data_IF_883730653338
#
_entry.id   IF_883730653338
#
_cell.length_a   1.000
_cell.length_b   1.000
_cell.length_c   1.000
_cell.angle_alpha   90.00
_cell.angle_beta   90.00
_cell.angle_gamma   90.00
#
_symmetry.space_group_name_H-M   'P 1'
#
loop_
_entity.id
_entity.type
_entity.pdbx_description
1 polymer ?
#
# COMPACT_ATOMS: atom_id res chain seq x y z
N UNK A 1 27.21 -12.90 15.36
CA UNK A 1 26.48 -11.66 14.71
C UNK A 1 24.99 -11.64 15.49
N UNK A 2 24.44 -10.02 15.89
CA UNK A 2 23.48 -10.00 16.60
C UNK A 2 22.27 -10.50 16.61
N UNK A 3 21.58 -11.61 17.20
CA UNK A 3 20.65 -12.53 17.05
C UNK A 3 19.25 -11.56 16.60
N UNK A 4 18.67 -10.72 16.44
CA UNK A 4 17.71 -9.76 16.04
C UNK A 4 17.43 -9.95 14.31
N UNK A 5 16.28 -10.31 13.92
CA UNK A 5 15.95 -10.57 12.75
C UNK A 5 14.27 -10.66 12.10
N UNK A 6 14.38 -9.86 11.07
CA UNK A 6 13.16 -10.25 10.35
C UNK A 6 13.15 -11.29 9.33
N UNK A 7 11.81 -12.21 9.17
CA UNK A 7 11.53 -13.39 8.62
C UNK A 7 10.55 -13.29 7.95
N UNK A 8 10.84 -12.71 6.67
CA UNK A 8 9.80 -13.49 5.63
C UNK A 8 9.32 -14.08 4.77
N UNK A 9 8.09 -14.41 5.07
CA UNK A 9 7.19 -15.93 4.74
C UNK A 9 6.78 -15.23 3.04
N UNK A 10 7.36 -15.17 2.53
CA UNK A 10 6.76 -15.36 0.75
C UNK A 10 5.74 -16.03 0.72
N UNK A 11 5.36 -17.17 1.20
CA UNK A 11 4.24 -17.83 0.77
C UNK A 11 3.12 -17.36 1.31
N UNK A 12 3.44 -17.04 2.98
CA UNK A 12 2.09 -16.11 3.51
C UNK A 12 1.95 -14.81 2.43
N UNK A 13 2.84 -14.57 1.88
CA UNK A 13 2.65 -13.36 0.82
C UNK A 13 1.34 -13.28 -0.62
N UNK A 14 2.01 -14.50 -0.88
CA UNK A 14 1.50 -14.80 -1.99
C UNK A 14 0.12 -15.30 -1.50
N UNK A 15 -0.10 -16.06 -0.72
CA UNK A 15 -1.44 -16.24 -0.16
C UNK A 15 -2.53 -15.26 -0.50
N UNK A 16 -1.84 -14.14 0.81
CA UNK A 16 -2.52 -13.30 0.69
C UNK A 16 -2.66 -12.53 -0.46
N UNK A 17 -2.32 -12.81 -1.42
CA UNK A 17 -2.37 -11.82 -2.88
C UNK A 17 -3.15 -12.35 -3.71
N UNK A 18 -3.42 -13.60 -3.79
CA UNK A 18 -4.09 -14.49 -4.23
C UNK A 18 -5.76 -14.51 -3.74
N UNK A 19 -5.72 -14.16 -2.25
CA UNK A 19 -6.87 -14.44 -1.53
C UNK A 19 -7.91 -12.85 -2.00
N UNK A 20 -6.63 -11.71 -1.96
CA UNK A 20 -7.37 -10.46 -2.12
C UNK A 20 -8.02 -10.83 -3.73
N UNK A 21 -6.95 -11.17 -4.93
CA UNK A 21 -7.70 -11.58 -6.37
C UNK A 21 -8.95 -12.27 -6.02
N UNK A 22 -8.95 -13.09 -5.63
CA UNK A 22 -10.43 -14.27 -5.43
C UNK A 22 -11.41 -13.17 -4.57
N UNK A 23 -11.15 -12.73 -3.56
CA UNK A 23 -12.30 -11.90 -2.76
C UNK A 23 -12.69 -10.76 -4.04
N UNK A 24 -11.70 -10.12 -4.54
CA UNK A 24 -11.86 -9.25 -5.40
C UNK A 24 -12.93 -9.38 -6.56
N UNK A 25 -12.85 -10.56 -7.27
CA UNK A 25 -12.95 -10.97 -8.49
C UNK A 25 -12.44 -10.23 -9.45
N UNK A 26 -11.54 -9.59 -9.45
CA UNK A 26 -10.57 -8.09 -10.19
C UNK A 26 -9.40 -8.66 -10.35
N UNK A 27 -8.60 -7.86 -11.39
CA UNK A 27 -7.27 -7.47 -11.26
C UNK A 27 -6.50 -6.65 -10.21
N UNK A 28 -5.96 -7.09 -9.67
CA UNK A 28 -4.86 -6.70 -8.69
C UNK A 28 -3.44 -6.67 -8.69
N UNK A 29 -3.55 -4.70 -8.30
CA UNK A 29 -1.81 -4.30 -8.19
C UNK A 29 -1.70 -4.86 -6.98
N UNK A 30 -0.11 -5.04 -6.72
CA UNK A 30 0.22 -5.38 -5.36
C UNK A 30 0.94 -4.05 -4.62
N UNK A 31 0.43 -3.65 -4.04
CA UNK A 31 1.03 -2.17 -3.69
C UNK A 31 2.50 -2.52 -2.38
N UNK A 32 3.48 -2.21 -2.90
CA UNK A 32 5.18 -2.43 -2.70
C UNK A 32 5.81 -0.89 -2.46
N UNK A 33 5.09 -0.37 -1.98
CA UNK A 33 5.60 0.96 -1.91
C UNK A 33 6.36 1.05 -0.24
N UNK A 34 7.51 2.11 -0.22
CA UNK A 34 8.14 2.08 1.22
C UNK A 34 8.74 0.56 1.44
N UNK A 35 9.85 -0.02 0.46
CA UNK A 35 10.18 -1.32 0.50
C UNK A 35 9.41 -2.22 0.82
N UNK A 36 8.19 -2.26 0.05
CA UNK A 36 7.15 -3.47 0.32
C UNK A 36 6.60 -3.72 2.05
N UNK A 37 5.80 -1.92 2.50
CA UNK A 37 6.28 -2.11 4.13
C UNK A 37 7.42 -2.77 4.51
N UNK A 38 8.28 -2.15 4.14
CA UNK A 38 9.48 -2.77 5.08
C UNK A 38 9.77 -4.44 4.85
N UNK A 39 9.28 -4.94 3.81
CA UNK A 39 9.18 -6.18 3.62
C UNK A 39 10.01 -7.16 2.78
N UNK A 40 11.18 -5.45 2.07
CA UNK A 40 12.10 -5.91 0.90
C UNK A 40 11.32 -5.95 -0.29
N UNK A 41 10.95 -4.62 -0.72
CA UNK A 41 9.97 -4.38 -2.63
C UNK A 41 10.53 -5.48 -3.51
N UNK A 42 12.14 -5.68 -3.91
CA UNK A 42 12.38 -6.41 -4.72
C UNK A 42 11.80 -7.82 -4.71
N UNK A 43 12.27 -8.78 -3.25
CA UNK A 43 11.98 -9.56 -2.77
C UNK A 43 10.82 -10.06 -3.28
N UNK A 44 9.59 -9.16 -2.51
CA UNK A 44 8.27 -9.41 -3.00
C UNK A 44 7.77 -9.24 -4.12
N UNK A 45 8.24 -8.43 -5.20
CA UNK A 45 7.87 -8.34 -6.44
C UNK A 45 8.20 -9.65 -6.83
N UNK A 46 9.84 -10.11 -7.04
CA UNK A 46 9.99 -11.55 -7.62
C UNK A 46 9.49 -12.38 -7.04
N UNK A 47 8.92 -12.16 -5.88
CA UNK A 47 8.04 -13.98 -5.57
C UNK A 47 6.57 -13.67 -6.19
N UNK A 48 6.21 -12.27 -6.71
CA UNK A 48 4.60 -12.22 -6.97
C UNK A 48 4.68 -12.14 -8.54
N UNK A 49 6.07 -11.80 -8.86
CA UNK A 49 5.86 -11.39 -10.56
C UNK A 49 5.24 -12.27 -11.42
N UNK A 50 5.06 -13.58 -11.50
CA UNK A 50 3.92 -14.68 -12.14
C UNK A 50 2.80 -14.76 -12.29
N UNK A 51 2.16 -14.21 -10.76
CA UNK A 51 1.17 -13.93 -10.53
C UNK A 51 0.16 -12.20 -10.52
N UNK A 52 1.09 -11.58 -10.24
CA UNK A 52 0.89 -10.18 -10.03
C UNK A 52 0.05 -10.25 -11.32
N UNK A 53 -1.00 -9.15 -11.23
CA UNK A 53 -0.99 -8.03 -12.65
C UNK A 53 -0.55 -7.19 -13.15
N UNK A 54 0.10 -6.33 -11.77
CA UNK A 54 1.19 -5.48 -11.69
C UNK A 54 1.43 -5.23 -10.28
N UNK A 55 2.03 -4.28 -9.93
CA UNK A 55 2.54 -4.08 -8.98
C UNK A 55 2.74 -2.16 -8.85
N UNK A 56 2.35 -1.29 -7.92
CA UNK A 56 2.03 -0.11 -7.39
C UNK A 56 3.46 0.32 -6.33
N UNK A 57 4.34 1.55 -6.92
CA UNK A 57 4.63 2.34 -5.61
C UNK A 57 4.79 3.93 -5.73
N UNK A 58 5.15 4.24 -4.88
CA UNK A 58 4.92 5.94 -4.58
C UNK A 58 5.83 6.98 -5.62
N UNK A 59 7.12 6.28 -5.88
CA UNK A 59 7.47 7.44 -6.60
C UNK A 59 8.50 6.30 -7.65
N UNK A 60 9.17 7.29 -8.37
CA UNK A 60 10.07 6.87 -9.89
C UNK A 60 11.28 5.73 -9.50
N UNK A 61 11.84 6.18 -8.31
CA UNK A 61 13.06 5.91 -7.66
C UNK A 61 12.65 4.54 -7.29
N UNK A 62 11.57 3.62 -6.89
CA UNK A 62 11.39 2.64 -6.13
C UNK A 62 11.09 2.05 -7.59
N UNK A 63 10.36 2.28 -8.57
CA UNK A 63 9.77 1.62 -9.55
C UNK A 63 10.96 1.44 -10.48
N UNK A 64 11.86 2.36 -10.74
CA UNK A 64 13.47 1.93 -11.00
C UNK A 64 14.31 0.72 -10.73
N UNK A 65 14.35 0.76 -9.22
CA UNK A 65 14.91 -0.54 -8.77
C UNK A 65 14.21 -1.78 -8.71
N UNK A 66 12.94 -1.78 -9.06
CA UNK A 66 12.33 -2.95 -9.54
C UNK A 66 12.85 -3.32 -11.07
N UNK A 67 12.61 -2.82 -11.58
CA UNK A 67 13.48 -2.64 -13.02
C UNK A 67 14.63 -3.01 -12.71
N UNK A 68 15.63 -2.30 -12.14
CA UNK A 68 17.64 -2.84 -12.06
C UNK A 68 17.02 -3.97 -11.55
N UNK A 69 16.16 -4.66 -11.16
CA UNK A 69 16.27 -5.91 -10.49
C UNK A 69 15.29 -7.06 -11.85
N UNK A 70 15.47 -6.87 -12.62
CA UNK A 70 14.47 -7.22 -13.83
C UNK A 70 13.24 -7.60 -13.62
N UNK A 71 12.41 -6.87 -13.15
CA UNK A 71 10.81 -6.87 -13.04
C UNK A 71 10.97 -6.35 -14.31
N UNK A 72 9.83 -7.25 -14.67
CA UNK A 72 8.93 -6.81 -16.14
C UNK A 72 7.47 -6.21 -15.94
N UNK A 73 7.21 -6.98 -15.02
CA UNK A 73 5.24 -6.44 -14.79
C UNK A 73 4.47 -5.01 -14.87
N UNK A 74 3.89 -4.48 -15.13
CA UNK A 74 3.14 -3.46 -15.29
C UNK A 74 3.78 -2.72 -13.41
N UNK A 75 4.36 -1.36 -13.52
CA UNK A 75 4.21 -1.13 -12.38
C UNK A 75 4.04 0.68 -12.47
N UNK A 76 2.80 0.52 -11.52
CA UNK A 76 2.12 2.04 -11.56
C UNK A 76 2.44 3.18 -10.35
N UNK A 77 3.16 4.37 -10.73
CA UNK A 77 3.62 5.18 -10.25
C UNK A 77 2.15 5.81 -9.38
N UNK A 78 1.81 5.15 -7.99
CA UNK A 78 0.63 6.03 -7.17
C UNK A 78 0.36 7.54 -7.19
N UNK A 79 1.46 8.30 -6.98
CA UNK A 79 2.01 9.63 -7.05
C UNK A 79 2.40 10.56 -8.30
N UNK A 80 1.59 9.50 -9.75
CA UNK A 80 2.62 10.10 -10.71
C UNK A 80 4.10 10.27 -10.59
N UNK A 81 4.05 12.03 -11.35
CA UNK A 81 5.34 12.40 -11.52
C UNK A 81 5.96 13.73 -10.81
N UNK A 82 7.37 13.83 -9.75
CA UNK A 82 7.21 15.13 -9.26
C UNK A 82 7.46 16.58 -10.10
N UNK A 83 8.60 15.66 -11.14
CA UNK A 83 8.68 16.62 -11.98
C UNK A 83 8.46 16.11 -13.28
N UNK A 84 8.46 17.14 -14.36
CA UNK A 84 7.92 17.18 -15.86
C UNK A 84 9.50 16.34 -17.03
N UNK A 85 10.20 16.35 -16.07
CA UNK A 85 11.53 15.79 -16.48
C UNK A 85 12.04 14.42 -16.37
N UNK A 86 10.92 13.78 -15.52
CA UNK A 86 11.13 12.53 -15.24
C UNK A 86 10.12 11.42 -15.98
N UNK A 87 8.98 12.33 -16.97
CA UNK A 87 8.48 11.71 -18.12
C UNK A 87 9.16 10.92 -19.17
N UNK A 88 10.38 11.41 -19.80
CA UNK A 88 11.09 10.74 -20.30
C UNK A 88 11.90 8.97 -20.00
N UNK A 89 12.25 9.11 -18.16
CA UNK A 89 12.14 7.92 -17.95
C UNK A 89 10.55 6.91 -17.30
N UNK A 90 9.65 7.55 -17.50
CA UNK A 90 8.46 6.97 -16.96
C UNK A 90 7.83 5.99 -18.86
N UNK A 91 8.71 6.72 -19.36
CA UNK A 91 8.53 5.94 -20.86
C UNK A 91 9.04 5.03 -21.13
N UNK A 92 10.74 5.42 -20.68
CA UNK A 92 11.75 4.46 -21.48
C UNK A 92 11.50 2.92 -20.39
N UNK A 93 10.86 2.86 -19.39
CA UNK A 93 10.68 2.00 -18.59
C UNK A 93 9.38 1.45 -18.73
N UNK A 94 8.41 1.73 -19.23
CA UNK A 94 6.81 1.60 -19.40
C UNK A 94 5.94 1.52 -18.15
N UNK A 95 6.10 2.58 -17.68
CA UNK A 95 5.68 2.80 -16.03
C UNK A 95 4.19 3.36 -16.33
N UNK A 96 3.25 3.21 -15.91
CA UNK A 96 2.07 3.42 -15.42
C UNK A 96 2.07 4.73 -14.61
N UNK A 97 1.63 5.76 -14.76
CA UNK A 97 1.64 7.17 -14.21
C UNK A 97 0.20 7.83 -13.95
N UNK A 98 0.23 8.04 -12.12
CA UNK A 98 -1.33 8.39 -11.62
C UNK A 98 -1.27 10.00 -12.57
N UNK A 99 -1.95 10.86 -12.61
CA UNK A 99 -2.67 12.18 -12.71
C UNK A 99 -3.51 12.57 -11.65
N UNK A 100 -3.06 13.18 -11.16
CA UNK A 100 -3.86 13.70 -9.70
C UNK A 100 -4.25 15.48 -9.60
N UNK A 101 -3.26 16.01 -10.47
CA UNK A 101 -3.76 17.45 -10.50
C UNK A 101 -3.26 18.04 -11.97
N UNK A 102 -3.73 19.54 -12.63
CA UNK A 102 -3.33 19.94 -13.47
C UNK A 102 -2.34 20.07 -13.87
N UNK A 103 -1.58 20.43 -13.09
CA UNK A 103 0.05 20.86 -13.50
C UNK A 103 0.46 19.51 -14.09
N UNK A 104 0.52 18.45 -13.68
CA UNK A 104 0.92 16.76 -14.11
C UNK A 104 0.05 16.65 -15.92
N UNK A 105 -0.95 17.14 -15.95
CA UNK A 105 -2.49 16.80 -17.28
C UNK A 105 -1.18 17.83 -17.99
N UNK A 106 -1.02 19.09 -18.00
CA UNK A 106 -0.44 20.32 -18.56
C UNK A 106 1.28 19.65 -19.00
N UNK A 107 2.03 19.04 -17.89
CA UNK A 107 2.79 18.98 -18.27
C UNK A 107 3.24 17.21 -19.19
N UNK A 108 1.95 16.75 -19.41
CA UNK A 108 1.77 15.83 -20.25
C UNK A 108 1.53 15.97 -21.84
N UNK A 109 0.17 17.51 -21.63
CA UNK A 109 0.53 17.75 -23.33
C UNK A 109 1.52 18.94 -23.83
N UNK A 110 2.00 19.51 -23.10
CA UNK A 110 3.18 19.94 -23.41
C UNK A 110 4.77 18.78 -23.85
N UNK A 111 4.64 17.97 -23.50
CA UNK A 111 5.85 16.98 -23.77
C UNK A 111 5.69 16.88 -24.49
N UNK A 112 6.21 16.40 -25.83
CA UNK A 112 6.48 15.45 -26.96
C UNK A 112 7.22 13.84 -26.92
N UNK A 113 6.05 13.40 -26.28
CA UNK A 113 6.70 11.68 -26.00
C UNK A 113 6.54 10.63 -27.47
N UNK A 114 7.99 9.91 -27.05
CA UNK A 114 8.07 8.86 -27.73
C UNK A 114 6.93 7.73 -28.40
N UNK A 115 6.20 7.51 -27.01
CA UNK A 115 5.41 6.53 -27.07
C UNK A 115 4.14 7.00 -25.58
N UNK A 116 3.10 6.67 -26.14
CA UNK A 116 1.75 7.07 -25.42
C UNK A 116 2.04 6.05 -23.78
N UNK A 117 1.10 6.93 -22.94
CA UNK A 117 1.28 6.54 -21.62
C UNK A 117 0.22 5.58 -21.28
N UNK A 118 0.14 4.89 -20.69
CA UNK A 118 -1.37 4.11 -19.62
C UNK A 118 -1.74 5.09 -18.35
N UNK A 119 -2.36 5.89 -18.05
CA UNK A 119 -2.44 7.34 -16.84
C UNK A 119 -3.58 6.20 -15.58
N UNK A 120 -3.53 6.45 -14.89
CA UNK A 120 -4.50 6.58 -14.16
C UNK A 120 -4.90 7.76 -13.30
N UNK A 121 -6.63 8.12 -14.14
CA UNK A 121 -6.96 9.27 -13.40
C UNK A 121 -7.50 9.44 -12.42
N UNK A 122 -6.70 10.40 -11.63
CA UNK A 122 -7.08 10.48 -10.18
C UNK A 122 -8.06 11.36 -9.76
N UNK A 123 -9.53 10.88 -8.84
CA UNK A 123 -10.49 11.63 -8.38
C UNK A 123 -9.86 11.87 -6.79
N UNK A 124 -10.27 13.41 -5.91
CA UNK A 124 -10.70 13.19 -5.11
C UNK A 124 -11.82 12.96 -4.82
N UNK A 125 -12.43 12.06 -4.39
CA UNK A 125 -13.81 12.27 -4.07
C UNK A 125 -14.14 12.28 -2.10
N UNK A 126 -13.31 12.59 -1.90
CA UNK A 126 -13.67 12.96 -0.69
C UNK A 126 -12.70 12.33 0.71
N UNK A 127 -11.12 12.01 0.17
CA UNK A 127 -10.29 11.70 1.48
C UNK A 127 -9.12 13.14 1.15
N UNK A 128 -9.24 13.72 0.59
CA UNK A 128 -8.94 14.98 0.65
C UNK A 128 -7.44 15.03 0.71
N UNK A 129 -6.74 14.28 -0.18
CA UNK A 129 -4.96 14.25 0.22
C UNK A 129 -4.62 14.04 -1.19
N UNK A 130 -4.95 13.65 -2.10
CA UNK A 130 -4.43 13.85 -3.99
C UNK A 130 -5.51 13.36 -4.91
N UNK A 131 -5.92 14.06 -6.12
CA UNK A 131 -6.99 13.65 -6.86
C UNK A 131 -7.20 15.04 -7.32
N UNK A 132 -7.69 15.25 -8.33
CA UNK A 132 -8.51 16.27 -9.30
C UNK A 132 -10.47 16.43 -8.79
N UNK A 133 -10.66 17.70 -8.45
CA UNK A 133 -11.86 17.93 -8.11
C UNK A 133 -12.76 17.37 -9.21
N UNK A 134 -13.77 17.23 -8.60
CA UNK A 134 -14.85 16.71 -9.27
C UNK A 134 -15.28 17.27 -10.78
N UNK A 135 -15.55 18.72 -10.71
CA UNK A 135 -15.54 19.66 -11.25
C UNK A 135 -14.91 19.64 -12.66
N UNK A 136 -13.33 19.55 -12.54
CA UNK A 136 -12.20 19.59 -12.92
C UNK A 136 -12.25 17.97 -13.83
N UNK A 137 -12.42 16.98 -13.74
CA UNK A 137 -12.37 15.46 -13.86
C UNK A 137 -12.51 15.13 -15.33
N UNK A 138 -13.86 15.54 -15.39
CA UNK A 138 -14.55 15.32 -17.22
C UNK A 138 -13.56 15.92 -18.06
N UNK A 139 -13.33 17.44 -17.50
CA UNK A 139 -12.41 18.06 -18.63
C UNK A 139 -11.31 17.72 -18.83
N UNK A 140 -10.39 17.28 -17.96
CA UNK A 140 -8.78 16.08 -17.10
C UNK A 140 -8.74 15.10 -18.82
N UNK A 141 -9.77 14.46 -18.50
CA UNK A 141 -10.24 12.76 -19.41
C UNK A 141 -9.77 13.55 -20.46
N UNK A 142 -10.79 14.61 -20.94
CA UNK A 142 -10.97 14.57 -22.07
C UNK A 142 -9.60 14.97 -23.18
N UNK A 143 -8.69 16.18 -22.19
CA UNK A 143 -7.80 16.49 -22.47
C UNK A 143 -6.76 15.66 -22.93
N UNK A 144 -6.51 14.84 -21.44
CA UNK A 144 -5.53 13.36 -21.58
C UNK A 144 -5.64 12.70 -23.23
N UNK A 145 -6.89 12.55 -23.38
CA UNK A 145 -7.20 12.00 -24.74
C UNK A 145 -7.08 12.48 -26.07
N UNK A 146 -7.27 13.84 -25.88
CA UNK A 146 -6.96 14.77 -27.04
C UNK A 146 -5.49 15.17 -27.58
N UNK A 147 -4.32 14.64 -26.28
CA UNK A 147 -3.56 15.44 -26.42
C UNK A 147 -2.41 14.33 -27.36
N UNK A 148 -3.11 13.17 -27.81
CA UNK A 148 -2.26 12.14 -28.46
C UNK A 148 -1.31 11.65 -26.98
N UNK A 149 -0.81 11.85 -26.77
CA UNK A 149 0.50 11.09 -25.24
C UNK A 149 -0.26 10.24 -24.58
N UNK A 150 -1.38 9.82 -24.65
CA UNK A 150 -2.12 8.83 -23.92
C UNK A 150 -3.03 7.33 -24.72
N UNK A 151 -2.05 6.49 -24.15
CA UNK A 151 -2.90 5.41 -25.14
C UNK A 151 -3.94 4.16 -24.23
N UNK A 152 -4.08 5.06 -22.74
CA UNK A 152 -5.07 4.28 -21.86
C UNK A 152 -5.50 5.14 -20.81
N UNK A 153 -6.23 4.69 -20.20
CA UNK A 153 -7.32 5.91 -19.18
C UNK A 153 -7.84 4.79 -18.76
N UNK A 154 -7.30 4.53 -17.00
CA UNK A 154 -7.66 4.14 -15.75
C UNK A 154 -8.67 5.30 -14.60
N UNK A 155 -9.50 5.04 -14.67
CA UNK A 155 -10.35 5.96 -13.72
C UNK A 155 -10.06 5.62 -12.12
N UNK A 156 -9.60 6.21 -10.90
CA UNK A 156 -9.27 5.79 -9.94
C UNK A 156 -9.83 6.68 -8.73
N UNK A 157 -10.13 6.59 -7.64
CA UNK A 157 -10.25 6.95 -6.54
C UNK A 157 -9.61 6.48 -4.87
N UNK A 158 -9.66 6.69 -3.94
CA UNK A 158 -8.56 6.06 -2.55
C UNK A 158 -10.14 6.41 -1.43
N UNK A 159 -10.64 5.62 -1.31
CA UNK A 159 -11.57 5.24 0.18
C UNK A 159 -10.54 6.07 1.70
N UNK A 160 -11.37 7.07 2.30
CA UNK A 160 -10.62 7.16 3.58
C UNK A 160 -10.99 6.68 4.41
N UNK A 161 -12.24 6.06 4.66
CA UNK A 161 -12.59 5.73 5.94
C UNK A 161 -13.12 3.69 5.86
N UNK A 162 -12.54 2.87 4.95
CA UNK A 162 -13.52 1.83 4.09
C UNK A 162 -12.68 0.69 5.42
N UNK A 163 -12.29 0.94 6.26
CA UNK A 163 -11.73 0.68 7.18
C UNK A 163 -13.25 0.47 8.34
N UNK A 164 -13.70 1.19 8.40
CA UNK A 164 -14.89 1.44 9.02
C UNK A 164 -16.35 1.01 8.51
N UNK A 165 -16.13 -0.32 8.66
CA UNK A 165 -17.94 -0.61 7.90
C UNK A 165 -19.35 -0.54 8.17
N UNK A 166 -19.64 0.19 9.44
CA UNK A 166 -20.84 1.28 9.01
C UNK A 166 -20.87 2.76 9.19
N UNK A 167 -19.33 2.81 8.55
CA UNK A 167 -19.33 4.04 8.00
C UNK A 167 -20.40 4.50 6.40
N UNK A 168 -20.94 5.61 6.12
CA UNK A 168 -21.39 6.08 4.66
C UNK A 168 -20.66 6.71 3.93
N UNK A 169 -19.14 7.13 4.49
CA UNK A 169 -18.25 7.71 4.18
C UNK A 169 -17.81 7.13 2.64
N UNK A 170 -17.65 5.82 2.78
CA UNK A 170 -17.15 5.25 1.47
C UNK A 170 -18.47 4.98 0.52
N UNK A 171 -19.55 4.78 0.73
CA UNK A 171 -20.52 4.83 0.23
C UNK A 171 -20.70 6.21 -0.52
N UNK A 172 -20.54 7.70 0.09
CA UNK A 172 -20.38 9.01 -0.27
C UNK A 172 -19.03 8.92 -1.38
N UNK A 173 -18.75 8.52 -1.18
CA UNK A 173 -17.24 8.78 -2.37
C UNK A 173 -17.48 7.92 -3.37
N UNK A 174 -17.96 6.97 -3.15
CA UNK A 174 -18.21 6.01 -4.58
C UNK A 174 -19.37 7.38 -5.34
N UNK A 175 -21.19 7.79 -4.56
CA UNK A 175 -21.46 8.41 -5.14
C UNK A 175 -21.09 9.39 -5.92
N UNK A 176 -20.10 10.30 -5.49
CA UNK A 176 -19.51 11.17 -5.79
C UNK A 176 -18.40 11.14 -7.05
N UNK A 177 -17.84 9.92 -6.96
CA UNK A 177 -16.92 9.60 -8.33
C UNK A 177 -17.52 8.87 -9.39
N UNK A 178 -18.89 8.49 -8.98
CA UNK A 178 -20.16 7.47 -10.25
C UNK A 178 -19.96 9.47 -10.58
N UNK A 179 -20.73 9.94 -9.87
CA UNK A 179 -21.01 11.08 -10.94
C UNK A 179 -20.54 11.97 -11.41
N UNK A 180 -19.10 12.39 -11.41
CA UNK A 180 -17.72 12.85 -11.56
C UNK A 180 -17.23 12.13 -13.12
N UNK A 181 -17.44 10.58 -13.07
CA UNK A 181 -17.30 9.99 -14.21
C UNK A 181 -18.26 9.38 -14.81
N UNK A 182 -19.68 10.05 -15.04
CA UNK A 182 -20.75 9.48 -15.79
C UNK A 182 -20.54 9.91 -17.12
N UNK A 183 -20.79 8.62 -18.03
CA UNK A 183 -20.30 9.13 -19.42
C UNK A 183 -19.17 8.81 -19.70
N UNK A 184 -18.02 8.48 -19.28
CA UNK A 184 -16.99 8.37 -19.44
C UNK A 184 -16.40 6.23 -19.45
N UNK A 185 -16.00 6.48 -20.88
CA UNK A 185 -15.60 4.57 -20.68
C UNK A 185 -14.34 4.05 -20.49
N UNK A 186 -14.00 3.70 -19.21
CA UNK A 186 -12.66 3.55 -18.76
C UNK A 186 -12.75 2.43 -17.75
N UNK A 187 -11.81 1.66 -17.65
CA UNK A 187 -11.58 0.49 -16.37
C UNK A 187 -11.59 0.89 -14.73
N UNK A 188 -11.81 0.73 -14.07
CA UNK A 188 -12.39 1.80 -12.92
C UNK A 188 -11.25 0.68 -11.46
N UNK A 189 -10.64 1.90 -10.85
CA UNK A 189 -10.13 1.24 -9.38
C UNK A 189 -10.15 2.19 -8.28
N UNK A 190 -11.12 1.54 -7.15
CA UNK A 190 -11.39 2.12 -6.22
C UNK A 190 -10.72 1.72 -4.87
N UNK A 191 -11.10 0.28 -4.85
CA UNK A 191 -10.68 -0.70 -4.44
C UNK A 191 -9.36 -0.56 -3.51
N UNK A 192 -9.08 -0.46 -2.36
CA UNK A 192 -8.18 -0.99 -1.18
C UNK A 192 -8.08 -1.78 -0.54
N UNK A 193 -6.90 -2.17 0.50
CA UNK A 193 -7.09 -3.41 1.05
C UNK A 193 -8.06 -3.78 1.96
N UNK A 194 -8.81 -2.66 3.03
CA UNK A 194 -10.42 -2.99 3.82
C UNK A 194 -11.45 -2.76 3.08
N UNK A 195 -11.69 -2.15 1.53
CA UNK A 195 -13.08 -2.36 0.74
C UNK A 195 -12.85 -3.54 -0.08
N UNK A 196 -11.50 -4.06 -0.42
CA UNK A 196 -11.32 -5.82 -0.68
C UNK A 196 -12.34 -6.82 0.06
N UNK A 197 -11.76 -6.56 1.82
CA UNK A 197 -12.02 -7.30 2.28
C UNK A 197 -13.76 -7.22 2.55
N UNK A 198 -14.46 -5.99 2.97
CA UNK A 198 -15.42 -5.25 3.61
C UNK A 198 -16.52 -5.13 2.52
N UNK A 199 -16.09 -4.83 1.53
CA UNK A 199 -17.23 -3.87 0.34
C UNK A 199 -17.33 -4.60 -0.83
N UNK A 200 -17.62 -5.87 -1.06
CA UNK A 200 -18.16 -6.54 -2.14
C UNK A 200 -18.99 -5.83 -3.17
N UNK A 201 -19.88 -5.13 -2.71
CA UNK A 201 -20.81 -4.71 -3.52
C UNK A 201 -20.04 -3.58 -4.59
N UNK A 202 -18.43 -2.31 -4.02
CA UNK A 202 -18.31 -1.71 -4.88
C UNK A 202 -17.47 -2.23 -6.02
N UNK A 203 -18.46 -1.76 -7.15
CA UNK A 203 -17.42 -2.35 -8.68
C UNK A 203 -16.04 -1.62 -8.73
N UNK A 204 -14.97 -2.87 -9.14
CA UNK A 204 -13.72 -2.31 -9.47
C UNK A 204 -12.98 -3.21 -10.50
N UNK A 205 -12.72 -2.82 -11.24
CA UNK A 205 -11.79 -3.47 -12.32
C UNK A 205 -10.75 -3.82 -12.19
N UNK A 206 -9.65 -2.76 -10.68
CA UNK A 206 -8.25 -3.11 -10.76
C UNK A 206 -8.57 -2.93 -9.11
N UNK A 207 -8.00 -3.58 -8.28
CA UNK A 207 -7.80 -3.63 -7.01
C UNK A 207 -6.48 -3.42 -5.96
N UNK A 208 -6.22 -2.54 -5.62
CA UNK A 208 -4.94 -1.96 -4.79
C UNK A 208 -4.70 -2.53 -3.41
N UNK A 209 -4.39 -3.92 -3.35
CA UNK A 209 -4.23 -4.37 -1.74
C UNK A 209 -2.72 -4.16 -1.54
N UNK A 210 -2.87 -3.10 0.14
CA UNK A 210 -1.47 -3.08 0.10
C UNK A 210 -1.44 -3.60 1.77
N UNK A 211 -1.93 -3.13 2.96
CA UNK A 211 -2.04 -3.70 4.09
C UNK A 211 -2.22 -5.20 4.11
N UNK A 212 -2.61 -5.81 3.45
CA UNK A 212 -3.57 -7.27 3.90
C UNK A 212 -2.60 -7.77 2.93
N UNK A 213 -1.84 -7.75 2.06
CA UNK A 213 -0.93 -7.93 1.59
C UNK A 213 0.10 -8.83 2.94
N UNK A 214 0.52 -7.80 3.32
CA UNK A 214 1.00 -8.07 5.08
C UNK A 214 0.90 -9.00 5.92
N UNK A 215 -0.49 -9.25 5.45
CA UNK A 215 -1.30 -10.13 6.86
C UNK A 215 -1.53 -9.57 7.92
N UNK A 216 -2.04 -8.23 7.93
CA UNK A 216 -2.29 -7.38 8.64
C UNK A 216 -3.43 -7.18 7.99
N UNK A 217 -4.61 -7.01 9.48
CA UNK A 217 -6.16 -6.82 9.29
C UNK A 217 -6.38 -5.19 9.20
N UNK A 218 -7.27 -4.82 8.85
CA UNK A 218 -7.12 -3.25 8.28
C UNK A 218 -8.38 -2.60 9.28
N UNK A 219 -9.26 -3.90 10.03
CA UNK A 219 -10.11 -3.46 10.81
C UNK A 219 -9.89 -3.40 12.40
N UNK A 220 -10.52 -3.28 13.05
CA UNK A 220 -10.04 -3.11 14.57
C UNK A 220 -11.06 -4.16 15.20
N UNK A 221 -12.00 -4.52 14.43
CA UNK A 221 -12.69 -5.67 15.17
C UNK A 221 -12.69 -6.89 14.18
N UNK A 222 -12.66 -8.36 14.55
CA UNK A 222 -13.34 -9.46 13.74
C UNK A 222 -13.61 -9.47 12.80
N UNK A 223 -12.88 -10.03 12.18
CA UNK A 223 -13.76 -10.09 10.10
C UNK A 223 -13.26 -11.41 9.42
N UNK A 224 -14.77 -12.17 9.22
CA UNK A 224 -14.15 -13.64 8.63
C UNK A 224 -13.02 -13.60 7.33
N UNK A 225 -13.57 -12.86 6.88
CA UNK A 225 -12.55 -12.83 5.13
C UNK A 225 -10.73 -12.01 6.21
N UNK A 226 -10.36 -11.38 6.74
CA UNK A 226 -9.37 -10.42 7.70
C UNK A 226 -8.78 -12.10 8.40
N UNK A 227 -9.20 -12.92 8.96
CA UNK A 227 -9.26 -13.76 9.24
C UNK A 227 -8.19 -14.97 8.71
N UNK A 228 -8.70 -14.86 7.61
CA UNK A 228 -7.90 -15.67 7.03
C UNK A 228 -6.55 -15.35 6.03
N UNK A 229 -5.85 -14.14 6.76
CA UNK A 229 -4.68 -13.60 6.10
C UNK A 229 -3.93 -13.99 7.42
N UNK A 230 -2.15 -14.06 6.17
CA UNK A 230 -1.03 -14.69 6.89
C UNK A 230 -0.41 -13.77 6.80
N UNK A 231 0.20 -13.79 8.44
CA UNK A 231 1.72 -13.02 8.41
C UNK A 231 2.43 -12.68 8.00
N UNK A 232 3.23 -11.62 7.49
CA UNK A 232 4.23 -12.50 6.76
C UNK A 232 5.61 -11.99 7.05
N UNK A 233 5.63 -11.09 8.24
CA UNK A 233 6.72 -11.01 9.08
C UNK A 233 6.79 -11.09 10.20
N UNK A 234 7.63 -11.82 10.75
CA UNK A 234 8.00 -12.45 11.95
C UNK A 234 9.30 -11.78 12.82
N UNK A 235 9.20 -11.17 13.86
CA UNK A 235 10.63 -10.78 13.90
C UNK A 235 10.87 -11.42 15.32
N UNK A 236 12.37 -11.87 15.37
CA UNK A 236 13.10 -12.96 16.49
C UNK A 236 13.95 -12.27 16.81
N UNK A 237 14.28 -12.75 18.13
CA UNK A 237 15.89 -12.08 18.97
C UNK A 237 15.71 -13.00 19.53
N UNK A 238 17.36 -13.24 20.75
CA UNK A 238 17.09 -13.82 21.96
C UNK A 238 17.23 -13.01 23.09
N UNK A 239 17.38 -13.74 24.53
CA UNK A 239 17.53 -13.68 25.35
C UNK A 239 18.87 -13.48 25.60
N UNK A 240 19.35 -12.05 25.91
CA UNK A 240 20.91 -11.86 25.93
C UNK A 240 21.34 -11.71 27.25
N UNK A 241 20.48 -11.88 28.79
CA UNK A 241 20.50 -11.75 29.85
C UNK A 241 19.16 -12.13 30.67
N UNK A 242 19.50 -12.45 31.97
CA UNK A 242 17.87 -12.87 32.92
C UNK A 242 18.61 -12.61 34.16
N UNK A 243 18.18 -11.59 35.16
CA UNK A 243 17.86 -11.04 36.21
C UNK A 243 16.62 -11.30 36.87
N UNK A 244 17.14 -11.92 38.40
CA UNK A 244 15.90 -11.94 39.47
C UNK A 244 15.96 -11.05 39.93
N UNK A 245 14.76 -9.84 40.20
CA UNK A 245 14.61 -8.85 40.66
C UNK A 245 13.65 -8.92 41.95
N UNK A 246 13.66 -8.31 42.78
CA UNK A 246 12.80 -8.34 43.94
C UNK A 246 11.44 -7.49 43.87
N UNK A 247 10.10 -7.26 44.52
CA UNK A 247 9.38 -6.57 44.37
C UNK A 247 9.64 -5.03 44.44
N UNK A 248 9.21 -4.33 43.48
CA UNK A 248 9.06 -2.63 43.95
C UNK A 248 10.42 -2.32 43.17
N UNK A 249 11.17 -3.00 42.09
CA UNK A 249 12.42 -2.65 41.53
C UNK A 249 12.29 -2.11 39.72
N UNK A 250 12.37 -0.84 39.73
CA UNK A 250 12.34 -0.25 38.85
C UNK A 250 13.19 -0.81 37.59
N UNK A 251 12.34 -0.91 36.40
CA UNK A 251 12.95 -1.84 35.07
C UNK A 251 13.07 -0.57 34.01
N UNK A 252 14.22 -0.10 33.47
CA UNK A 252 14.78 0.43 32.53
C UNK A 252 14.14 1.88 32.48
N UNK A 253 14.83 2.51 31.05
CA UNK A 253 14.51 3.96 31.27
C UNK A 253 13.40 4.56 31.62
N UNK A 254 13.36 5.88 32.85
CA UNK A 254 12.21 6.42 33.36
C UNK A 254 11.25 6.09 34.35
N UNK A 255 11.68 4.44 34.63
CA UNK A 255 10.72 3.09 35.66
C UNK A 255 9.46 3.22 35.40
N UNK A 256 9.19 2.77 33.72
CA UNK A 256 7.84 2.57 33.45
C UNK A 256 7.05 1.66 34.31
N UNK A 257 8.03 0.53 34.16
CA UNK A 257 7.45 -0.54 34.96
C UNK A 257 8.33 -0.87 35.95
N UNK A 258 7.15 -0.99 37.22
CA UNK A 258 8.01 -1.46 38.62
C UNK A 258 7.56 -3.06 38.53
N UNK A 259 8.53 -3.65 39.32
CA UNK A 259 8.13 -4.96 39.62
C UNK A 259 6.89 -5.24 40.61
N UNK A 260 5.81 -5.58 40.14
CA UNK A 260 4.85 -5.93 41.28
C UNK A 260 4.92 -7.25 42.66
N UNK A 261 5.82 -8.12 42.35
CA UNK A 261 6.63 -9.31 42.98
C UNK A 261 7.58 -10.14 42.20
N UNK A 262 8.30 -10.58 43.62
CA UNK A 262 10.18 -10.68 42.56
C UNK A 262 9.35 -11.95 41.55
N UNK A 263 10.66 -11.35 40.68
CA UNK A 263 10.21 -12.12 39.40
C UNK A 263 11.49 -11.89 38.68
N UNK A 264 11.27 -13.17 37.53
CA UNK A 264 12.64 -13.05 36.42
C UNK A 264 12.70 -12.19 35.19
N UNK A 265 13.06 -11.33 34.72
CA UNK A 265 13.27 -10.37 34.00
C UNK A 265 14.33 -10.80 33.04
N UNK A 266 13.87 -10.96 31.36
CA UNK A 266 14.70 -11.21 30.15
C UNK A 266 15.01 -10.17 29.80
N UNK A 267 15.83 -9.56 29.01
CA UNK A 267 16.83 -8.85 28.18
C UNK A 267 16.77 -8.97 26.62
N UNK A 268 16.36 -8.60 25.69
CA UNK A 268 15.80 -9.27 24.32
C UNK A 268 16.86 -8.31 23.68
N UNK A 269 17.60 -8.84 22.93
CA UNK A 269 18.78 -7.86 21.89
C UNK A 269 17.85 -7.33 20.86
N UNK A 270 16.65 -6.78 21.28
CA UNK A 270 16.36 -6.04 19.82
C UNK A 270 15.80 -4.68 20.73
N UNK A 271 15.66 -3.52 20.16
CA UNK A 271 14.97 -2.40 20.45
C UNK A 271 14.53 -1.29 19.51
N UNK A 272 14.34 -0.18 19.54
CA UNK A 272 13.67 0.66 19.00
C UNK A 272 14.37 1.24 17.52
N UNK A 273 15.94 0.58 17.55
CA UNK A 273 16.69 0.79 16.56
C UNK A 273 17.06 -0.15 16.17
N UNK A 274 15.79 -1.13 15.96
CA UNK A 274 15.42 -2.12 14.95
C UNK A 274 14.17 -1.99 14.36
N UNK A 275 13.40 -1.05 14.63
CA UNK A 275 12.31 -0.37 13.93
C UNK A 275 11.27 -0.99 15.25
N UNK A 276 11.50 -1.56 16.47
CA UNK A 276 10.79 -2.04 17.42
C UNK A 276 10.16 -0.40 17.68
N UNK A 277 8.69 -0.31 18.29
CA UNK A 277 8.24 1.19 18.65
C UNK A 277 8.41 0.83 20.27
N UNK A 278 9.16 2.09 20.25
CA UNK A 278 9.57 2.81 21.28
C UNK A 278 8.49 3.24 22.39
N UNK A 279 7.09 2.88 21.83
CA UNK A 279 6.09 3.34 22.30
C UNK A 279 4.84 1.94 22.96
N UNK A 280 5.64 1.09 22.40
CA UNK A 280 4.83 -0.48 23.10
C UNK A 280 4.74 0.10 23.99
N UNK A 281 3.48 -0.58 24.64
CA UNK A 281 2.78 -0.32 25.72
C UNK A 281 3.34 -1.72 27.06
N UNK A 282 3.35 -1.18 28.38
CA UNK A 282 3.65 -2.66 28.95
C UNK A 282 2.58 -3.68 28.78
N UNK A 283 2.97 -4.90 29.04
CA UNK A 283 2.32 -6.06 28.83
C UNK A 283 2.22 -6.30 27.21
N UNK A 284 2.58 -5.91 26.17
CA UNK A 284 2.63 -6.24 24.71
C UNK A 284 3.21 -7.82 25.01
N UNK A 285 2.64 -8.59 24.13
CA UNK A 285 3.34 -10.32 24.29
C UNK A 285 4.34 -10.73 23.49
N UNK A 286 5.07 -11.50 24.48
CA UNK A 286 6.15 -12.22 23.58
C UNK A 286 6.28 -13.23 23.75
N UNK A 287 6.35 -14.06 22.68
CA UNK A 287 6.25 -15.37 22.32
C UNK A 287 7.81 -15.80 22.79
N UNK A 288 8.28 -17.29 24.27
CA UNK A 288 9.18 -17.32 24.29
C UNK A 288 9.72 -18.61 24.22
#
# INVERSE_FOLDING_TARGET
>A
MRPARALIDLQALRHNYQLARYVAGAKALAVIKADAYGHGAVRVAQALEAEADGFAVACIEEALELRAAGIRAPVLLLEGFFEADELPLIIEHEFWCVVHSLWQLEAIEQTRLSNPLTIWLKLDSGMHRVGLHPKDYQDAYKRLLASGNVAKIVLMSHFARADELDCVSSNEQVAVFEAARQGLAAEVSLRNSPSVLGWPNIASDWVRPGIMLYGATPFDEDHAIAARLQPVMTLESKVICVRELPAGEPVGYGARFITPKPMRVGVVAMGYADGYPRHAPTGTPVLV
#
